data_IF_567968697228
#
_entry.id   IF_567968697228
#
_cell.length_a   1.000
_cell.length_b   1.000
_cell.length_c   1.000
_cell.angle_alpha   90.00
_cell.angle_beta   90.00
_cell.angle_gamma   90.00
#
_symmetry.space_group_name_H-M   'P 1'
#
loop_
_entity.id
_entity.type
_entity.pdbx_description
1 polymer ?
#
# COMPACT_ATOMS: atom_id res chain seq x y z
N UNK A 1 5.11 17.33 13.36
CA UNK A 1 5.34 16.78 14.79
C UNK A 1 6.49 15.33 14.71
N UNK A 2 7.07 15.61 15.66
CA UNK A 2 7.67 14.17 15.95
C UNK A 2 7.77 13.17 16.01
N UNK A 3 8.10 11.98 15.14
CA UNK A 3 7.75 10.39 14.88
C UNK A 3 8.46 9.74 15.89
N UNK A 4 7.78 9.06 17.01
CA UNK A 4 8.63 8.59 18.09
C UNK A 4 9.29 7.12 17.33
N UNK A 5 10.63 6.77 17.46
CA UNK A 5 10.45 5.11 16.74
C UNK A 5 11.33 4.35 18.20
N UNK A 6 10.69 3.33 17.96
CA UNK A 6 11.15 1.99 18.46
C UNK A 6 11.02 0.86 18.23
N UNK A 7 12.36 0.13 18.37
CA UNK A 7 12.80 -1.08 18.10
C UNK A 7 12.22 -2.34 18.86
N UNK A 8 11.84 -3.36 17.59
CA UNK A 8 10.72 -4.52 18.53
C UNK A 8 11.54 -5.66 18.35
N UNK A 9 11.54 -6.70 19.03
CA UNK A 9 12.27 -8.26 18.62
C UNK A 9 11.36 -9.32 17.68
N UNK A 10 9.83 -8.97 17.96
CA UNK A 10 8.90 -10.07 17.06
C UNK A 10 8.81 -9.43 16.29
N UNK A 11 8.36 -10.64 14.84
CA UNK A 11 7.67 -10.02 13.99
C UNK A 11 6.53 -9.72 13.88
N UNK A 12 5.80 -8.26 13.09
CA UNK A 12 4.44 -8.05 13.16
C UNK A 12 3.48 -9.14 12.13
N UNK A 13 4.04 -9.54 11.06
CA UNK A 13 3.40 -10.67 9.73
C UNK A 13 3.97 -11.74 9.95
N UNK A 14 3.54 -12.33 9.24
CA UNK A 14 4.25 -13.76 8.79
C UNK A 14 4.06 -15.06 8.96
N UNK A 15 3.23 -15.95 9.04
CA UNK A 15 2.83 -17.08 10.54
C UNK A 15 3.97 -17.77 10.46
N UNK A 16 5.07 -17.92 9.24
CA UNK A 16 6.71 -18.59 9.69
C UNK A 16 7.26 -18.06 10.00
N UNK A 17 7.42 -16.64 10.61
CA UNK A 17 8.17 -16.00 10.73
C UNK A 17 9.69 -17.11 12.19
N UNK A 18 8.75 -17.50 13.15
CA UNK A 18 9.68 -18.46 13.54
C UNK A 18 10.71 -19.10 13.11
N UNK A 19 10.64 -19.36 11.74
CA UNK A 19 11.60 -20.13 10.82
C UNK A 19 12.39 -19.17 10.22
N UNK A 20 12.42 -18.00 10.54
CA UNK A 20 13.05 -16.74 9.72
C UNK A 20 14.05 -16.50 10.70
N UNK A 21 15.46 -16.53 10.39
CA UNK A 21 16.33 -15.76 11.03
C UNK A 21 16.71 -14.22 11.25
N UNK A 22 16.05 -13.57 10.00
CA UNK A 22 16.16 -12.31 10.06
C UNK A 22 14.99 -11.80 10.73
N UNK A 23 14.46 -11.44 11.36
CA UNK A 23 13.51 -10.49 11.81
C UNK A 23 13.32 -9.17 12.80
N UNK A 24 13.24 -8.14 11.67
CA UNK A 24 13.02 -6.47 12.25
C UNK A 24 11.63 -5.92 12.46
N UNK A 25 11.43 -5.46 13.42
CA UNK A 25 10.30 -4.74 14.05
C UNK A 25 10.61 -3.40 14.26
N UNK A 26 9.77 -2.14 13.79
CA UNK A 26 9.94 -1.20 14.01
C UNK A 26 8.86 -0.60 14.53
N UNK A 27 8.11 0.02 15.64
CA UNK A 27 6.98 1.31 16.21
C UNK A 27 7.43 2.73 15.79
N UNK A 28 6.66 2.97 14.76
CA UNK A 28 6.31 4.78 14.97
C UNK A 28 4.85 5.55 15.37
N UNK A 29 5.41 5.95 16.34
CA UNK A 29 4.21 7.10 16.81
C UNK A 29 4.11 8.09 16.83
N UNK A 30 3.48 8.97 16.23
CA UNK A 30 3.26 10.38 15.80
C UNK A 30 1.16 10.18 16.41
N UNK A 31 1.52 11.16 17.69
CA UNK A 31 -0.05 11.47 18.32
C UNK A 31 -0.37 9.97 18.42
N UNK A 32 -1.83 10.12 18.23
CA UNK A 32 -2.37 8.74 18.14
C UNK A 32 -2.86 7.55 17.20
N UNK A 33 -1.54 8.05 15.99
CA UNK A 33 -1.23 7.23 15.02
C UNK A 33 -0.37 6.36 15.39
N UNK A 34 -0.19 4.95 15.19
CA UNK A 34 0.52 3.82 15.44
C UNK A 34 0.90 2.55 14.48
N UNK A 35 1.64 2.68 13.98
CA UNK A 35 2.61 1.99 12.47
C UNK A 35 3.47 1.05 13.35
N UNK A 36 3.38 0.00 12.82
CA UNK A 36 4.10 -1.27 13.08
C UNK A 36 4.90 -1.39 11.71
N UNK A 37 6.01 -1.54 11.26
CA UNK A 37 6.65 -1.78 9.88
C UNK A 37 7.55 -2.79 10.65
N UNK A 38 7.18 -4.00 10.12
CA UNK A 38 7.90 -5.65 10.00
C UNK A 38 8.90 -5.64 8.77
N UNK A 39 9.99 -6.30 8.85
CA UNK A 39 10.46 -7.15 7.86
C UNK A 39 11.08 -8.39 8.42
N UNK A 40 10.41 -9.74 7.64
CA UNK A 40 10.83 -11.09 7.58
C UNK A 40 11.78 -11.49 6.23
N UNK A 41 12.91 -12.63 7.16
CA UNK A 41 13.68 -12.91 5.88
C UNK A 41 14.84 -13.93 6.45
N UNK A 42 15.59 -14.42 5.18
CA UNK A 42 16.11 -15.81 5.34
C UNK A 42 15.26 -16.96 6.03
N UNK A 43 14.29 -17.38 5.90
CA UNK A 43 13.34 -17.87 5.89
C UNK A 43 14.12 -19.89 5.91
N UNK A 44 14.72 -20.48 7.16
CA UNK A 44 15.05 -21.84 6.32
C UNK A 44 13.69 -23.09 7.16
N UNK A 45 13.27 -23.62 6.11
CA UNK A 45 13.23 -25.13 5.88
C UNK A 45 13.82 -26.16 5.64
N UNK A 46 13.79 -27.26 6.77
CA UNK A 46 14.79 -28.53 6.72
C UNK A 46 16.17 -28.26 6.32
N UNK A 47 17.23 -26.80 6.90
CA UNK A 47 18.35 -26.92 6.70
C UNK A 47 18.06 -25.80 5.36
N UNK A 48 17.60 -25.54 4.36
CA UNK A 48 17.27 -24.93 3.18
C UNK A 48 16.67 -23.67 3.05
N UNK A 49 17.38 -22.48 3.13
CA UNK A 49 16.71 -21.39 3.00
C UNK A 49 15.71 -21.33 1.36
N UNK A 50 14.51 -20.97 1.69
CA UNK A 50 13.09 -21.02 1.31
C UNK A 50 12.58 -19.40 1.12
N UNK A 51 11.74 -19.51 0.23
CA UNK A 51 10.87 -18.31 -0.25
C UNK A 51 9.67 -18.05 0.77
N UNK A 52 9.65 -16.97 1.14
CA UNK A 52 8.67 -16.39 1.96
C UNK A 52 7.15 -16.25 1.29
N UNK A 53 6.97 -15.93 0.10
CA UNK A 53 6.54 -15.98 -1.00
C UNK A 53 6.88 -14.83 -2.67
N UNK A 54 5.74 -15.41 -3.34
CA UNK A 54 5.99 -14.81 -4.61
C UNK A 54 7.98 -14.41 -5.09
N UNK A 55 8.75 -15.42 -5.02
CA UNK A 55 9.50 -15.47 -5.52
C UNK A 55 10.43 -14.20 -4.57
N UNK A 56 10.20 -13.93 -3.48
CA UNK A 56 11.07 -12.93 -2.52
C UNK A 56 11.35 -14.04 -1.11
N UNK A 57 12.16 -13.81 -0.86
CA UNK A 57 13.34 -14.29 -0.03
C UNK A 57 13.39 -13.05 1.60
N UNK A 58 12.82 -11.87 1.53
CA UNK A 58 12.99 -10.78 2.27
C UNK A 58 11.78 -10.09 1.97
N UNK A 59 11.24 -9.72 3.37
CA UNK A 59 9.69 -8.85 2.73
C UNK A 59 9.86 -7.96 4.31
N UNK A 60 9.36 -6.57 3.83
CA UNK A 60 8.83 -5.51 4.70
C UNK A 60 7.50 -5.27 3.89
N UNK A 61 6.39 -5.10 5.49
CA UNK A 61 5.17 -4.46 5.33
C UNK A 61 5.09 -3.55 6.30
N UNK A 62 4.21 -3.14 6.48
CA UNK A 62 3.28 -1.94 7.48
C UNK A 62 2.11 -2.15 7.72
N UNK A 63 1.47 -2.01 9.12
CA UNK A 63 0.43 -1.66 9.28
C UNK A 63 -0.10 -0.97 10.53
N UNK A 64 -1.28 -0.91 10.46
CA UNK A 64 -1.27 0.22 12.09
C UNK A 64 -1.61 -0.84 12.37
N UNK A 65 -1.21 -0.20 14.10
CA UNK A 65 -1.37 -0.87 15.95
C UNK A 65 -2.90 -1.47 15.71
N UNK A 66 -3.04 -2.97 16.05
CA UNK A 66 -4.16 -3.34 16.86
C UNK A 66 -4.58 -2.77 18.20
N UNK A 67 -5.63 -1.95 17.94
CA UNK A 67 -6.19 -1.41 19.37
C UNK A 67 -6.58 -2.60 20.55
N UNK A 68 -6.82 -3.55 20.20
CA UNK A 68 -6.98 -4.26 21.26
C UNK A 68 -5.58 -4.90 21.89
N UNK A 69 -4.53 -5.20 21.52
CA UNK A 69 -3.15 -5.77 21.37
C UNK A 69 -2.90 -5.21 22.60
N UNK A 70 -3.43 -4.15 23.04
CA UNK A 70 -2.46 -3.35 24.80
C UNK A 70 -1.15 -3.05 24.43
N UNK A 71 -0.33 -3.02 25.65
CA UNK A 71 0.93 -2.95 25.61
C UNK A 71 1.77 -3.73 24.68
N UNK A 72 1.62 -4.94 23.90
CA UNK A 72 2.02 -5.64 23.00
C UNK A 72 2.33 -4.54 21.34
N UNK A 73 1.24 -3.66 21.76
CA UNK A 73 1.32 -3.11 19.70
C UNK A 73 1.35 -3.77 18.56
N UNK A 74 0.62 -5.18 18.96
CA UNK A 74 0.49 -5.67 17.89
C UNK A 74 -0.02 -5.25 16.10
N UNK A 75 0.41 -5.75 15.11
CA UNK A 75 -0.05 -5.31 13.56
C UNK A 75 -1.68 -5.33 13.80
N UNK A 76 -2.03 -4.84 13.38
CA UNK A 76 -3.30 -4.77 12.87
C UNK A 76 -3.23 -5.83 11.19
N UNK A 77 -2.66 -6.68 10.51
CA UNK A 77 -2.75 -7.33 9.80
C UNK A 77 -4.03 -7.24 8.37
N UNK A 78 -5.31 -6.62 8.92
CA UNK A 78 -6.37 -6.19 7.93
C UNK A 78 -5.94 -4.68 7.92
N UNK A 79 -5.29 -4.09 8.28
CA UNK A 79 -4.97 -2.61 8.08
C UNK A 79 -3.61 -2.67 7.60
N UNK A 80 -3.64 -2.63 6.52
CA UNK A 80 -2.07 -2.29 5.70
C UNK A 80 -1.59 -1.18 5.43
N UNK A 81 -0.85 -0.74 5.42
CA UNK A 81 -0.29 0.92 4.57
C UNK A 81 0.65 0.53 3.73
N UNK A 82 0.24 1.10 2.73
CA UNK A 82 0.86 0.81 1.50
C UNK A 82 2.35 1.83 1.10
N UNK A 83 3.01 1.38 0.97
CA UNK A 83 4.61 2.80 0.80
C UNK A 83 5.14 2.23 -0.70
N UNK A 84 6.09 3.11 -1.19
CA UNK A 84 6.56 3.17 -2.71
C UNK A 84 8.03 2.41 -2.60
N UNK A 85 8.71 2.48 -0.99
CA UNK A 85 9.88 1.79 -1.10
C UNK A 85 10.04 0.51 -1.33
N UNK A 86 11.02 0.10 -2.13
CA UNK A 86 11.36 -1.15 -2.28
C UNK A 86 10.81 -2.51 -0.94
N UNK A 87 9.71 -3.16 -0.71
CA UNK A 87 9.13 -3.81 0.09
C UNK A 87 10.14 -5.43 0.45
N UNK A 88 10.24 -5.37 -1.07
CA UNK A 88 10.73 -7.40 -1.38
C UNK A 88 12.45 -7.40 -1.90
N UNK A 89 13.09 -7.99 -0.99
CA UNK A 89 14.04 -8.70 -1.71
C UNK A 89 14.23 -10.46 -2.07
N UNK A 90 14.87 -10.73 -3.23
CA UNK A 90 15.33 -11.73 -3.79
C UNK A 90 17.22 -11.83 -4.02
N UNK A 91 16.42 -13.69 -3.37
CA UNK A 91 18.07 -13.85 -3.61
C UNK A 91 19.12 -13.69 -4.46
N UNK A 92 20.39 -12.97 -5.04
CA UNK A 92 21.17 -12.79 -5.85
C UNK A 92 22.19 -13.76 -4.87
N UNK A 93 23.18 -13.91 -5.90
CA UNK A 93 24.08 -15.16 -5.66
C UNK A 93 25.23 -14.64 -4.79
N UNK A 94 25.45 -13.97 -4.04
CA UNK A 94 26.15 -13.23 -2.85
C UNK A 94 25.84 -13.32 -1.52
N UNK A 95 26.24 -13.92 -0.87
CA UNK A 95 25.46 -14.14 0.57
C UNK A 95 25.52 -13.23 1.67
N UNK A 96 24.93 -12.95 2.38
CA UNK A 96 24.75 -11.96 3.27
C UNK A 96 23.41 -10.84 2.98
N UNK A 97 22.32 -11.02 2.64
CA UNK A 97 21.33 -9.81 2.23
C UNK A 97 20.87 -9.45 3.50
N UNK A 98 21.20 -9.98 4.88
CA UNK A 98 20.60 -9.19 5.90
C UNK A 98 20.74 -7.39 5.77
N UNK A 99 21.96 -7.62 5.24
CA UNK A 99 22.16 -5.97 5.48
C UNK A 99 21.72 -4.85 4.10
N UNK A 100 21.16 -5.03 3.57
CA UNK A 100 19.96 -5.05 2.00
C UNK A 100 18.82 -4.95 2.96
N UNK A 101 18.23 -6.30 3.51
CA UNK A 101 17.26 -6.32 4.44
C UNK A 101 17.24 -4.96 5.17
N UNK A 102 18.15 -5.12 5.85
CA UNK A 102 18.08 -3.81 6.72
C UNK A 102 17.86 -2.41 6.27
N UNK A 103 18.93 -2.39 4.69
CA UNK A 103 18.25 -1.05 4.41
C UNK A 103 17.13 -0.55 3.60
N UNK A 104 16.54 -1.98 3.44
CA UNK A 104 14.91 -2.20 2.51
C UNK A 104 14.02 -1.22 3.68
N UNK A 105 14.19 -1.64 5.13
CA UNK A 105 13.87 -1.78 6.45
C UNK A 105 13.52 -0.40 6.76
N UNK A 106 14.67 0.19 6.64
CA UNK A 106 15.27 1.38 6.70
C UNK A 106 14.25 2.58 5.57
N UNK A 107 14.14 2.51 4.56
CA UNK A 107 13.40 2.92 3.52
C UNK A 107 12.56 3.11 3.49
N UNK A 108 11.51 2.63 4.16
CA UNK A 108 10.43 2.52 4.65
C UNK A 108 9.93 3.09 5.40
N UNK A 109 10.68 2.62 6.85
CA UNK A 109 10.58 3.69 7.92
C UNK A 109 10.76 5.28 7.84
N UNK A 110 11.80 5.64 7.04
CA UNK A 110 12.50 6.40 6.38
C UNK A 110 10.93 7.08 5.89
N UNK A 111 10.61 6.39 4.63
CA UNK A 111 8.94 7.02 4.17
C UNK A 111 8.46 7.40 4.82
N UNK A 112 7.37 6.69 6.07
CA UNK A 112 6.58 6.55 6.35
C UNK A 112 6.63 7.43 7.68
N UNK A 113 7.91 8.03 8.29
CA UNK A 113 8.28 8.89 9.03
C UNK A 113 7.99 9.91 8.35
N UNK A 114 8.47 10.39 7.13
CA UNK A 114 8.15 11.43 6.54
C UNK A 114 7.08 11.84 5.96
N UNK A 115 6.14 10.69 5.52
CA UNK A 115 4.79 10.64 5.50
C UNK A 115 3.43 11.24 6.69
N UNK A 116 4.30 10.97 7.86
CA UNK A 116 3.82 10.61 9.13
C UNK A 116 3.97 12.37 9.71
N UNK A 117 5.08 12.74 9.50
CA UNK A 117 5.57 13.93 9.84
C UNK A 117 5.17 15.35 8.79
N UNK A 118 4.84 14.85 8.17
CA UNK A 118 4.11 15.98 6.95
C UNK A 118 2.60 15.92 6.64
N UNK A 119 1.36 15.90 7.83
CA UNK A 119 0.01 16.55 8.21
C UNK A 119 -0.49 15.27 8.40
N UNK A 120 -1.65 15.93 9.33
CA UNK A 120 -2.53 14.83 8.76
C UNK A 120 -3.15 13.49 7.48
N UNK A 121 -3.46 12.61 8.12
CA UNK A 121 -3.75 11.95 7.30
C UNK A 121 -2.88 11.27 6.44
N UNK A 122 -2.92 9.74 7.40
CA UNK A 122 -2.46 8.50 6.96
C UNK A 122 -2.87 8.31 5.40
N UNK A 123 -2.15 8.13 4.40
CA UNK A 123 -2.21 7.60 2.93
C UNK A 123 -2.72 6.29 2.54
N UNK A 124 -4.15 6.38 3.45
CA UNK A 124 -4.72 5.06 2.53
C UNK A 124 -5.08 5.50 1.32
N UNK A 125 -4.73 4.49 0.02
CA UNK A 125 -4.62 5.05 -1.04
C UNK A 125 -6.35 5.78 -1.97
N UNK A 126 -6.02 6.87 -2.77
CA UNK A 126 -7.37 7.74 -2.86
C UNK A 126 -8.83 6.63 -3.43
N UNK A 127 -9.57 7.16 -2.51
CA UNK A 127 -10.99 5.64 -2.01
C UNK A 127 -12.24 7.01 -2.27
N UNK A 128 -12.80 6.42 -2.52
CA UNK A 128 -14.51 6.73 -2.79
C UNK A 128 -14.68 6.48 -1.48
N UNK A 129 -15.07 7.19 -0.60
CA UNK A 129 -15.78 7.24 0.67
C UNK A 129 -17.25 7.42 0.74
N UNK A 130 -17.87 6.57 0.20
CA UNK A 130 -19.94 7.20 0.73
C UNK A 130 -20.35 5.69 1.52
N UNK A 131 -21.58 5.44 1.69
CA UNK A 131 -22.48 4.64 2.24
C UNK A 131 -22.62 3.56 0.94
N UNK A 132 -22.97 3.58 0.09
CA UNK A 132 -22.88 2.77 -1.35
C UNK A 132 -22.65 3.24 -2.27
N UNK A 133 -21.04 2.43 -2.47
CA UNK A 133 -20.10 3.07 -3.56
C UNK A 133 -20.78 2.27 -5.04
N UNK A 134 -21.35 1.38 -4.87
CA UNK A 134 -21.98 0.52 -6.83
C UNK A 134 -23.18 1.68 -6.59
N UNK A 135 -24.31 1.84 -6.46
CA UNK A 135 -25.07 3.15 -6.39
C UNK A 135 -24.62 4.67 -6.79
N UNK A 136 -23.49 4.96 -6.01
CA UNK A 136 -23.12 6.31 -6.44
C UNK A 136 -22.44 6.39 -7.27
N UNK A 137 -21.65 5.15 -7.63
CA UNK A 137 -20.73 5.02 -8.87
C UNK A 137 -21.27 5.47 -10.06
N UNK A 138 -22.60 4.56 -10.11
CA UNK A 138 -23.53 4.47 -11.35
C UNK A 138 -23.88 5.64 -11.51
N UNK A 139 -24.45 6.20 -10.81
CA UNK A 139 -24.94 7.67 -10.67
C UNK A 139 -23.88 8.47 -11.37
N UNK A 140 -23.02 8.19 -10.64
CA UNK A 140 -21.56 9.89 -11.46
C UNK A 140 -20.49 9.51 -12.33
N UNK A 141 -20.92 8.41 -12.58
CA UNK A 141 -19.62 8.00 -13.95
C UNK A 141 -20.15 8.33 -15.13
N UNK A 142 -19.19 8.72 -15.94
CA UNK A 142 -19.80 9.01 -17.69
C UNK A 142 -20.16 7.44 -18.32
N UNK A 143 -19.41 6.31 -17.95
CA UNK A 143 -18.79 5.76 -18.13
C UNK A 143 -18.43 4.23 -17.49
N UNK A 144 -18.82 2.49 -17.61
CA UNK A 144 -18.56 2.03 -16.90
C UNK A 144 -18.12 0.66 -17.64
N UNK A 145 -16.67 -0.07 -17.26
CA UNK A 145 -16.49 -1.08 -18.00
C UNK A 145 -16.27 -2.53 -17.23
N UNK A 146 -16.94 -3.22 -17.43
CA UNK A 146 -17.20 -5.20 -16.38
C UNK A 146 -16.51 -5.98 -17.28
N UNK A 147 -16.24 -6.77 -16.77
CA UNK A 147 -15.58 -7.83 -17.67
C UNK A 147 -13.78 -7.75 -17.32
N UNK A 148 -13.12 -9.03 -18.39
CA UNK A 148 -11.71 -9.06 -18.35
C UNK A 148 -11.03 -8.22 -19.37
N UNK A 149 -11.77 -6.88 -20.02
CA UNK A 149 -10.93 -6.29 -20.84
C UNK A 149 -11.30 -4.68 -19.76
N UNK A 150 -10.15 -4.35 -19.31
CA UNK A 150 -10.43 -2.91 -19.09
C UNK A 150 -9.80 -2.23 -20.03
N UNK A 151 -10.48 -0.92 -20.11
CA UNK A 151 -9.72 0.40 -20.90
C UNK A 151 -8.53 0.68 -20.40
N UNK A 152 -7.53 1.25 -21.51
CA UNK A 152 -6.03 1.35 -21.17
C UNK A 152 -6.24 3.35 -20.35
N UNK A 153 -5.18 3.74 -19.77
CA UNK A 153 -5.29 4.93 -19.35
C UNK A 153 -5.65 6.14 -20.27
N UNK A 154 -5.08 5.58 -21.26
CA UNK A 154 -5.68 6.56 -22.10
C UNK A 154 -6.75 6.75 -22.73
N UNK A 155 -7.31 5.95 -22.42
CA UNK A 155 -9.06 6.09 -23.10
C UNK A 155 -9.91 6.42 -22.36
N UNK A 156 -9.66 7.28 -20.92
CA UNK A 156 -10.31 8.10 -20.11
C UNK A 156 -9.86 9.65 -20.82
N UNK A 157 -11.38 10.50 -20.69
CA UNK A 157 -11.51 11.73 -20.77
C UNK A 157 -11.09 12.62 -20.07
N UNK A 158 -10.13 13.54 -20.30
CA UNK A 158 -9.30 14.75 -19.78
C UNK A 158 -10.51 15.30 -18.74
N UNK A 159 -9.77 15.32 -17.57
CA UNK A 159 -10.70 15.67 -16.45
C UNK A 159 -11.72 14.59 -15.44
N UNK A 160 -11.35 13.28 -16.40
CA UNK A 160 -12.08 12.29 -15.72
C UNK A 160 -10.73 11.26 -15.35
N UNK A 161 -11.18 10.37 -14.08
CA UNK A 161 -10.09 9.68 -13.16
C UNK A 161 -10.79 8.07 -13.41
N UNK A 162 -10.04 7.23 -13.75
CA UNK A 162 -10.42 5.54 -13.05
C UNK A 162 -11.06 5.72 -11.96
N UNK A 163 -12.29 5.10 -11.43
CA UNK A 163 -12.49 4.37 -10.14
C UNK A 163 -12.78 2.89 -10.67
N UNK A 164 -12.03 2.20 -9.89
CA UNK A 164 -12.22 0.90 -10.10
C UNK A 164 -12.44 0.33 -8.50
N UNK A 165 -14.17 -0.08 -8.79
CA UNK A 165 -14.94 -1.12 -7.62
C UNK A 165 -14.49 -2.69 -8.16
N UNK A 166 -13.94 -3.24 -6.69
CA UNK A 166 -13.64 -4.49 -6.01
C UNK A 166 -14.05 -4.77 -5.27
N UNK A 167 -14.63 -6.19 -5.59
CA UNK A 167 -15.00 -7.19 -4.70
C UNK A 167 -14.50 -7.88 -3.99
N UNK A 168 -14.06 -7.68 -2.68
CA UNK A 168 -13.49 -8.59 -1.89
C UNK A 168 -13.90 -9.45 -1.34
N UNK A 169 -15.25 -9.76 -1.53
CA UNK A 169 -16.19 -10.52 -1.08
C UNK A 169 -16.84 -10.19 0.15
N UNK A 170 -16.11 -9.86 1.60
CA UNK A 170 -17.09 -9.31 2.68
C UNK A 170 -17.22 -7.83 2.24
N UNK A 171 -16.39 -7.15 1.46
CA UNK A 171 -16.87 -5.62 1.14
C UNK A 171 -16.33 -5.60 -0.12
N UNK A 172 -16.84 -4.01 -0.23
CA UNK A 172 -16.41 -3.42 -1.85
C UNK A 172 -15.53 -2.16 -1.56
N UNK A 173 -14.70 -2.14 -2.28
CA UNK A 173 -13.45 -0.58 -2.02
C UNK A 173 -13.88 -0.06 -3.51
N UNK A 174 -13.78 1.13 -3.56
CA UNK A 174 -13.99 1.50 -4.69
C UNK A 174 -12.40 3.21 -4.94
N UNK A 175 -11.56 2.47 -5.58
CA UNK A 175 -10.17 2.74 -5.43
C UNK A 175 -10.19 3.95 -6.77
N UNK A 176 -9.61 5.35 -6.41
CA UNK A 176 -9.44 6.40 -7.38
C UNK A 176 -8.00 5.99 -8.21
N UNK A 177 -7.66 5.77 -9.40
CA UNK A 177 -6.31 5.86 -9.91
C UNK A 177 -6.44 7.35 -10.16
N UNK A 178 -5.66 8.34 -9.28
CA UNK A 178 -5.07 9.20 -9.87
C UNK A 178 -3.62 9.26 -10.73
N UNK A 179 -3.21 7.98 -10.93
CA UNK A 179 -2.40 8.22 -11.57
C UNK A 179 -1.91 6.50 -12.90
N UNK A 180 -1.08 6.65 -13.51
CA UNK A 180 -1.22 5.20 -14.31
C UNK A 180 -1.03 4.29 -13.69
N UNK A 181 0.41 4.39 -12.90
CA UNK A 181 0.23 3.77 -12.40
C UNK A 181 -0.45 2.74 -11.37
N UNK A 182 -0.87 3.89 -10.60
CA UNK A 182 -2.27 3.21 -9.76
C UNK A 182 -3.28 2.25 -10.58
N UNK A 183 -3.69 2.83 -12.03
CA UNK A 183 -4.50 2.12 -12.66
C UNK A 183 -3.89 1.04 -12.89
N UNK A 184 -2.81 0.63 -13.56
CA UNK A 184 -2.53 -0.79 -13.83
C UNK A 184 -2.29 -1.56 -12.53
N UNK A 185 -2.03 -1.15 -11.08
CA UNK A 185 -2.14 -1.91 -10.38
C UNK A 185 -3.62 -2.24 -9.75
N UNK A 186 -4.35 -1.32 -10.02
CA UNK A 186 -6.22 -1.90 -9.58
C UNK A 186 -6.90 -3.09 -10.55
N UNK A 187 -6.00 -3.07 -12.51
CA UNK A 187 -6.02 -3.57 -13.18
C UNK A 187 -5.86 -4.51 -13.59
N UNK A 188 -4.75 -5.40 -12.57
CA UNK A 188 -3.40 -5.92 -12.81
C UNK A 188 -3.96 -7.34 -13.26
N UNK A 189 -3.49 -8.03 -14.29
CA UNK A 189 -4.31 -9.13 -14.78
C UNK A 189 -4.17 -10.89 -13.91
N UNK A 190 -3.35 -10.67 -13.38
CA UNK A 190 -3.21 -11.87 -11.96
C UNK A 190 -3.95 -11.67 -10.95
N UNK A 191 -4.72 -10.21 -10.33
CA UNK A 191 -5.86 -9.92 -9.49
C UNK A 191 -6.89 -10.76 -9.84
N UNK A 192 -8.00 -11.77 -9.55
CA UNK A 192 -8.79 -12.27 -9.95
C UNK A 192 -10.17 -11.79 -9.52
N UNK A 193 -9.99 -10.78 -8.66
CA UNK A 193 -11.07 -10.24 -7.99
C UNK A 193 -12.02 -9.70 -8.89
N UNK A 194 -13.38 -9.77 -9.29
CA UNK A 194 -14.21 -9.08 -9.52
C UNK A 194 -13.93 -7.23 -9.72
N UNK A 195 -14.07 -7.06 -10.83
CA UNK A 195 -13.73 -5.90 -10.80
C UNK A 195 -15.19 -5.07 -11.76
N UNK A 196 -15.14 -3.43 -11.47
CA UNK A 196 -15.58 -2.51 -12.37
C UNK A 196 -15.05 -1.57 -12.43
N UNK A 197 -15.02 -1.14 -13.65
CA UNK A 197 -13.98 0.18 -13.93
C UNK A 197 -14.89 1.40 -14.57
N UNK A 198 -14.79 2.88 -13.46
CA UNK A 198 -15.78 3.42 -14.16
C UNK A 198 -14.86 4.89 -14.49
N UNK A 199 -15.20 5.48 -15.13
CA UNK A 199 -14.91 6.92 -15.65
C UNK A 199 -15.83 7.94 -15.11
N UNK A 200 -15.19 8.62 -13.81
CA UNK A 200 -16.03 9.80 -13.12
C UNK A 200 -15.10 11.09 -12.86
N UNK A 201 -15.84 11.87 -13.28
CA UNK A 201 -15.36 13.24 -13.43
C UNK A 201 -14.38 13.96 -12.29
N UNK A 202 -13.60 14.63 -12.14
CA UNK A 202 -12.74 14.89 -10.76
C UNK A 202 -13.99 15.66 -10.25
N UNK A 203 -14.16 16.69 -10.59
CA UNK A 203 -14.84 17.75 -9.86
C UNK A 203 -15.70 16.61 -8.91
N UNK A 204 -17.13 15.71 -9.28
CA UNK A 204 -17.69 14.97 -8.39
C UNK A 204 -16.89 14.06 -7.33
N UNK A 205 -15.53 13.52 -7.64
CA UNK A 205 -14.64 12.98 -6.86
C UNK A 205 -14.24 14.01 -5.42
N UNK A 206 -13.79 15.22 -6.17
CA UNK A 206 -13.71 15.98 -4.49
C UNK A 206 -14.43 16.08 -3.31
N UNK A 207 -16.00 15.63 -3.87
CA UNK A 207 -16.89 15.50 -2.87
C UNK A 207 -17.00 14.17 -1.68
N UNK A 208 -16.30 13.41 -2.33
CA UNK A 208 -16.54 11.89 -1.50
C UNK A 208 -14.96 11.35 -1.41
N UNK A 209 -13.72 11.96 -1.84
CA UNK A 209 -12.41 11.55 -1.75
C UNK A 209 -11.81 12.78 -1.52
N UNK A 210 -10.80 12.55 -0.75
CA UNK A 210 -9.09 13.16 -0.71
C UNK A 210 -8.47 13.66 -2.29
N UNK A 211 -8.83 13.34 -3.47
CA UNK A 211 -8.46 12.74 -4.68
C UNK A 211 -7.06 14.63 -4.80
N UNK A 212 -7.35 15.95 -4.44
CA UNK A 212 -6.83 16.75 -4.50
C UNK A 212 -5.76 16.51 -4.34
N UNK A 213 -5.52 16.06 -2.82
CA UNK A 213 -4.43 15.76 -2.31
C UNK A 213 -3.15 15.26 -2.93
N UNK A 214 -3.74 13.67 -3.95
CA UNK A 214 -2.99 13.43 -4.64
C UNK A 214 -2.77 13.90 -6.00
N UNK A 215 -3.27 14.88 -6.51
CA UNK A 215 -3.26 15.13 -7.76
C UNK A 215 -1.81 16.35 -7.68
N UNK A 216 -2.49 16.53 -6.72
CA UNK A 216 -1.35 17.87 -6.39
C UNK A 216 -0.07 17.34 -6.25
N UNK A 217 0.24 16.08 -5.43
CA UNK A 217 1.54 15.19 -4.94
C UNK A 217 2.09 14.76 -6.50
N UNK A 218 1.46 14.46 -7.30
CA UNK A 218 1.99 13.92 -8.81
C UNK A 218 2.63 15.15 -9.42
N UNK A 219 1.63 16.13 -9.34
CA UNK A 219 2.41 17.29 -10.10
C UNK A 219 3.37 17.94 -9.67
N UNK A 220 3.93 17.80 -8.69
CA UNK A 220 5.17 18.20 -7.76
C UNK A 220 6.21 17.02 -8.15
N UNK A 221 5.65 15.62 -8.30
CA UNK A 221 6.72 14.64 -8.34
C UNK A 221 7.05 14.38 -9.74
N UNK A 222 6.58 15.01 -10.84
CA UNK A 222 6.50 15.12 -12.09
C UNK A 222 7.29 15.77 -12.21
N UNK A 223 7.35 17.34 -11.94
CA UNK A 223 8.55 18.46 -12.11
C UNK A 223 9.87 18.29 -11.70
N UNK A 224 10.17 17.23 -10.87
CA UNK A 224 11.65 16.52 -10.34
C UNK A 224 12.25 15.91 -11.15
N UNK A 225 11.38 15.41 -12.12
CA UNK A 225 12.10 14.21 -13.13
C UNK A 225 12.50 14.61 -14.65
N UNK A 226 12.50 16.06 -14.60
CA UNK A 226 12.87 16.78 -15.37
C UNK A 226 14.69 17.59 -15.48
N UNK A 227 14.99 17.26 -14.21
CA UNK A 227 16.33 17.52 -13.93
C UNK A 227 17.35 16.77 -13.97
N UNK A 228 17.38 15.98 -14.88
CA UNK A 228 18.43 15.22 -15.29
C UNK A 228 19.11 15.07 -17.07
#
# INVERSE_FOLDING_TARGET
MEVKRTERGWAGHFICAESCKFRRNTLLECGDIKVVVSTVGAMYLNGKLEEIGLKRHYETMAFYVDDASGEYKDADVSREIFFESNGALKLHKKGYIDNEANDMHEAVVKELTEKNGKRSGIVMGCYVEVSNKPEWLQSNCSFAWEGLIFPKWEDFEKGHLPVVLVDNGGFQAAGVAYCKREYERFTYPEDYRPKIVFSVAIEKLKAVSDVEGYLKNEGENAQTQDTY
#
